data_IF_378655295309
#
_entry.id   IF_378655295309
#
_cell.length_a   1.000
_cell.length_b   1.000
_cell.length_c   1.000
_cell.angle_alpha   90.00
_cell.angle_beta   90.00
_cell.angle_gamma   90.00
#
_symmetry.space_group_name_H-M   'P 1'
#
loop_
_entity.id
_entity.type
_entity.pdbx_description
1 polymer ?
#
# COMPACT_ATOMS: atom_id res chain seq x y z
N UNK A 1 26.08 34.34 -4.96
CA UNK A 1 25.09 34.69 -3.95
C UNK A 1 24.29 33.30 -4.43
N UNK A 2 24.19 31.90 -3.48
CA UNK A 2 23.92 30.92 -3.98
C UNK A 2 22.72 30.59 -2.66
N UNK A 3 21.67 30.83 -3.19
CA UNK A 3 20.53 30.16 -2.50
C UNK A 3 20.40 28.73 -2.62
N UNK A 4 20.78 27.81 -2.07
CA UNK A 4 20.25 26.39 -1.78
C UNK A 4 18.88 26.28 -1.14
N UNK A 5 18.04 25.14 -1.45
CA UNK A 5 17.05 24.56 -0.75
C UNK A 5 16.94 23.69 0.45
N UNK A 6 16.45 24.17 1.49
CA UNK A 6 16.60 23.66 3.02
C UNK A 6 15.74 22.32 2.69
N UNK A 7 16.32 21.54 2.54
CA UNK A 7 15.39 20.11 2.86
C UNK A 7 14.83 20.11 4.02
N UNK A 8 13.36 19.55 4.59
CA UNK A 8 13.24 19.41 6.27
C UNK A 8 13.90 17.75 6.60
N UNK A 9 14.87 18.05 7.41
CA UNK A 9 15.30 17.07 7.80
C UNK A 9 14.46 16.58 9.42
N UNK A 10 13.69 15.25 9.15
CA UNK A 10 13.09 14.52 10.50
C UNK A 10 14.27 13.95 11.19
N UNK A 11 14.31 14.78 12.32
CA UNK A 11 14.93 14.28 14.01
C UNK A 11 14.79 13.58 14.59
N UNK A 12 15.51 12.17 14.58
CA UNK A 12 14.94 11.30 15.07
C UNK A 12 15.41 12.34 17.06
N UNK A 13 14.91 12.72 17.75
CA UNK A 13 15.17 13.01 19.45
C UNK A 13 14.94 11.66 20.30
N UNK A 14 15.77 10.90 20.31
CA UNK A 14 15.57 9.78 21.87
C UNK A 14 16.25 10.47 23.05
N UNK A 15 15.35 11.22 23.74
CA UNK A 15 15.57 11.48 25.20
C UNK A 15 15.49 10.78 26.11
N UNK A 16 16.66 10.39 26.46
CA UNK A 16 15.97 9.40 27.80
C UNK A 16 16.68 10.31 29.02
N UNK A 17 15.40 10.77 29.85
CA UNK A 17 16.03 11.52 30.84
C UNK A 17 15.50 10.54 32.47
N UNK A 18 16.22 9.96 33.10
CA UNK A 18 15.81 9.41 34.55
C UNK A 18 16.01 10.87 35.47
N UNK A 19 15.12 10.99 36.20
CA UNK A 19 15.34 11.67 37.43
C UNK A 19 13.94 11.54 38.43
N UNK A 20 14.46 10.96 39.49
CA UNK A 20 13.52 10.48 40.74
C UNK A 20 12.31 11.30 40.90
N UNK A 21 11.38 10.74 41.89
CA UNK A 21 11.10 10.94 43.07
C UNK A 21 10.25 12.14 43.31
N UNK A 22 9.18 12.33 43.59
CA UNK A 22 8.05 12.40 45.07
C UNK A 22 6.56 12.24 44.64
N UNK A 23 6.13 11.52 45.76
CA UNK A 23 4.53 10.73 45.40
C UNK A 23 3.69 12.06 45.90
N UNK A 24 2.89 12.51 45.09
CA UNK A 24 1.68 13.04 45.28
C UNK A 24 0.46 12.37 45.07
N UNK A 25 -0.32 11.70 45.54
CA UNK A 25 -1.44 10.96 45.19
C UNK A 25 -2.29 12.52 44.70
N UNK A 26 -2.34 12.68 43.55
CA UNK A 26 -3.80 13.12 43.26
C UNK A 26 -4.71 12.01 42.56
N UNK A 27 -6.09 12.22 42.61
CA UNK A 27 -6.68 11.09 41.82
C UNK A 27 -6.39 11.32 40.06
N UNK A 28 -5.91 9.83 39.68
CA UNK A 28 -5.94 9.43 38.07
C UNK A 28 -7.14 9.62 37.38
N UNK A 29 -7.45 10.38 37.02
CA UNK A 29 -8.60 10.35 35.95
C UNK A 29 -7.88 9.15 35.27
N UNK A 30 -8.50 7.98 34.77
CA UNK A 30 -7.88 6.88 34.18
C UNK A 30 -8.40 7.69 32.94
N UNK A 31 -8.14 8.35 32.30
CA UNK A 31 -8.62 8.37 30.71
C UNK A 31 -8.79 7.10 30.04
N UNK A 32 -9.83 6.97 29.82
CA UNK A 32 -10.47 5.83 29.14
C UNK A 32 -9.41 6.37 27.37
N UNK A 33 -8.34 5.96 26.89
CA UNK A 33 -8.14 6.44 25.45
C UNK A 33 -8.56 5.09 24.49
N UNK A 34 -9.65 5.53 24.39
CA UNK A 34 -10.54 4.47 23.46
C UNK A 34 -9.51 4.53 22.12
N UNK A 35 -9.28 3.15 22.19
CA UNK A 35 -8.33 2.81 20.75
C UNK A 35 -9.68 2.82 19.44
N UNK A 36 -9.53 3.86 18.66
CA UNK A 36 -10.34 4.32 17.69
C UNK A 36 -11.18 2.60 17.09
N UNK A 37 -12.25 2.27 17.15
CA UNK A 37 -12.70 1.42 16.79
C UNK A 37 -13.64 1.25 15.40
N UNK A 38 -13.20 0.45 14.26
CA UNK A 38 -13.79 0.48 13.24
C UNK A 38 -15.30 -0.31 13.38
N UNK A 39 -16.37 -0.06 12.65
CA UNK A 39 -17.15 -1.43 12.46
C UNK A 39 -16.48 -2.26 12.26
N UNK A 40 -17.16 -3.39 13.33
CA UNK A 40 -16.71 -5.18 12.76
C UNK A 40 -17.81 -5.28 12.42
N UNK A 41 -18.61 -6.27 11.36
CA UNK A 41 -19.39 -7.07 10.74
C UNK A 41 -19.61 -8.10 12.11
N UNK A 42 -20.42 -8.27 12.83
CA UNK A 42 -20.58 -8.91 14.29
C UNK A 42 -21.24 -10.45 13.09
N UNK A 43 -21.74 -10.73 12.41
CA UNK A 43 -22.48 -11.89 12.07
C UNK A 43 -21.48 -12.26 10.53
N UNK A 44 -21.12 -13.44 10.35
CA UNK A 44 -20.54 -13.95 8.88
C UNK A 44 -22.11 -13.75 8.04
N UNK A 45 -21.72 -12.88 6.92
CA UNK A 45 -22.92 -12.44 6.32
C UNK A 45 -23.15 -13.61 5.27
N UNK A 46 -24.47 -13.89 4.87
CA UNK A 46 -24.94 -15.26 4.20
C UNK A 46 -24.99 -14.41 2.61
N UNK A 47 -25.09 -15.32 1.65
CA UNK A 47 -25.04 -15.11 0.35
C UNK A 47 -23.56 -15.79 -0.62
N UNK A 48 -23.70 -14.85 -1.62
CA UNK A 48 -22.76 -15.17 -2.33
C UNK A 48 -21.28 -14.79 -2.02
N UNK A 49 -20.42 -14.86 -2.33
CA UNK A 49 -18.80 -14.03 -2.00
C UNK A 49 -19.19 -12.64 -2.59
N UNK A 50 -19.51 -12.34 -3.24
CA UNK A 50 -19.68 -10.82 -3.78
C UNK A 50 -20.74 -10.17 -2.81
N UNK A 51 -22.12 -10.41 -1.84
CA UNK A 51 -22.94 -10.34 -1.80
C UNK A 51 -22.48 -9.86 -0.01
N UNK A 52 -21.53 -11.25 0.63
CA UNK A 52 -20.78 -10.68 1.69
C UNK A 52 -19.76 -10.25 1.62
N UNK A 53 -18.76 -9.50 0.31
CA UNK A 53 -17.76 -8.49 0.47
C UNK A 53 -18.34 -7.06 0.54
N UNK A 54 -19.61 -7.46 -0.25
CA UNK A 54 -20.29 -5.90 -0.45
C UNK A 54 -21.43 -5.58 0.96
N UNK A 55 -21.91 -6.50 1.78
CA UNK A 55 -22.04 -5.81 2.88
C UNK A 55 -21.13 -6.05 3.96
N UNK A 56 -20.43 -6.70 4.01
CA UNK A 56 -18.83 -6.47 5.11
C UNK A 56 -18.48 -5.38 4.79
N UNK A 57 -18.09 -4.67 3.96
CA UNK A 57 -16.86 -3.55 3.46
C UNK A 57 -18.03 -1.96 3.21
N UNK A 58 -19.21 -2.51 3.43
CA UNK A 58 -20.50 -1.29 3.25
C UNK A 58 -20.66 -1.36 4.65
N UNK A 59 -20.45 -1.68 5.50
CA UNK A 59 -20.72 -2.08 6.80
C UNK A 59 -19.40 -1.35 7.74
N UNK A 60 -18.13 -2.12 6.97
CA UNK A 60 -16.80 -1.07 7.89
C UNK A 60 -16.74 0.32 7.34
N UNK A 61 -17.35 0.60 6.06
CA UNK A 61 -17.06 1.65 5.53
C UNK A 61 -18.28 2.85 6.09
N UNK A 62 -19.27 2.86 7.07
CA UNK A 62 -20.27 3.23 7.44
C UNK A 62 -19.77 4.74 8.18
N UNK A 63 -19.73 5.76 7.63
CA UNK A 63 -19.86 6.96 7.83
C UNK A 63 -18.58 7.34 7.55
N UNK A 64 -17.51 6.38 6.28
CA UNK A 64 -16.51 6.74 5.87
C UNK A 64 -16.39 7.06 4.61
N UNK A 65 -16.37 8.17 4.00
CA UNK A 65 -16.76 8.53 2.75
C UNK A 65 -15.23 8.36 1.83
N UNK A 66 -14.20 8.83 2.27
CA UNK A 66 -12.23 8.54 1.85
C UNK A 66 -12.40 7.00 1.84
N UNK A 67 -12.87 6.07 1.26
CA UNK A 67 -12.13 4.70 1.40
C UNK A 67 -12.47 3.89 -0.06
N UNK A 68 -11.83 3.45 -0.43
CA UNK A 68 -12.06 2.51 -1.64
C UNK A 68 -11.20 1.00 -1.75
N UNK A 69 -11.60 -0.02 -1.99
CA UNK A 69 -11.30 -1.17 -2.29
C UNK A 69 -11.83 -2.12 -3.28
N UNK A 70 -10.61 -2.50 -3.98
CA UNK A 70 -10.99 -3.24 -5.01
C UNK A 70 -9.80 -4.84 -4.72
N UNK A 71 -10.90 -5.74 -5.18
CA UNK A 71 -10.44 -7.41 -4.98
C UNK A 71 -10.86 -8.30 -6.60
N UNK A 72 -9.37 -8.92 -6.93
CA UNK A 72 -9.82 -9.91 -7.87
C UNK A 72 -9.50 -10.95 -7.35
N UNK A 73 -10.36 -12.10 -7.45
CA UNK A 73 -10.01 -13.59 -6.95
C UNK A 73 -9.95 -14.13 -8.24
N UNK A 74 -8.28 -14.47 -8.08
CA UNK A 74 -7.12 -15.03 -9.68
C UNK A 74 -7.36 -16.24 -10.11
N UNK A 75 -8.26 -17.24 -9.26
CA UNK A 75 -8.88 -18.37 -9.36
C UNK A 75 -10.03 -18.52 -10.38
N UNK A 76 -11.02 -17.69 -10.41
CA UNK A 76 -11.69 -17.36 -11.48
C UNK A 76 -11.69 -16.32 -12.51
N UNK A 77 -10.79 -15.32 -12.27
CA UNK A 77 -10.85 -14.00 -12.86
C UNK A 77 -11.55 -12.90 -12.52
N UNK A 78 -12.75 -13.11 -11.67
CA UNK A 78 -13.92 -12.04 -11.10
C UNK A 78 -13.40 -11.06 -10.54
N UNK A 79 -13.63 -9.72 -10.90
CA UNK A 79 -13.57 -8.82 -10.22
C UNK A 79 -14.64 -8.04 -9.19
N UNK A 80 -14.55 -7.61 -7.87
CA UNK A 80 -15.21 -6.52 -7.11
C UNK A 80 -14.52 -6.32 -6.47
N UNK A 81 -15.12 -4.39 -6.67
CA UNK A 81 -14.87 -3.02 -6.21
C UNK A 81 -15.97 -2.42 -5.11
N UNK A 82 -15.77 -1.62 -3.79
CA UNK A 82 -15.92 -0.42 -3.26
C UNK A 82 -15.66 0.59 -3.64
N UNK A 83 -16.63 1.96 -4.27
CA UNK A 83 -15.67 3.33 -4.46
C UNK A 83 -14.15 2.65 -5.37
N UNK A 84 -14.15 1.71 -5.94
CA UNK A 84 -12.68 1.28 -6.79
C UNK A 84 -12.00 2.77 -7.37
N UNK A 85 -12.86 3.40 -7.74
CA UNK A 85 -12.46 4.42 -8.69
C UNK A 85 -12.06 5.51 -7.96
N UNK A 86 -12.17 5.79 -6.77
CA UNK A 86 -12.17 6.83 -5.63
C UNK A 86 -10.50 6.59 -5.87
N UNK A 87 -9.58 8.16 -6.39
CA UNK A 87 -8.62 8.56 -5.97
C UNK A 87 -7.70 9.09 -5.29
N UNK A 88 -7.11 8.99 -4.84
CA UNK A 88 -6.26 9.60 -4.01
C UNK A 88 -4.94 9.58 -3.93
N UNK A 89 -4.28 10.12 -3.20
CA UNK A 89 -2.60 10.00 -3.02
C UNK A 89 -2.14 8.83 -2.69
N UNK A 90 -0.92 7.75 -3.25
CA UNK A 90 -0.61 6.79 -2.88
C UNK A 90 0.53 6.69 -1.69
N UNK A 91 0.99 7.43 -1.64
CA UNK A 91 2.38 7.51 -0.48
C UNK A 91 3.10 6.25 -0.49
N UNK A 92 3.73 5.67 0.24
CA UNK A 92 4.41 4.44 -0.30
C UNK A 92 4.39 3.53 -0.90
N UNK A 93 2.79 3.37 -1.42
CA UNK A 93 2.07 2.21 -2.03
C UNK A 93 2.79 2.22 -3.67
N UNK A 94 3.23 4.07 -4.11
CA UNK A 94 4.42 4.01 -4.98
C UNK A 94 5.36 3.13 -5.10
N UNK A 95 5.93 2.89 -4.53
CA UNK A 95 7.33 2.43 -4.45
C UNK A 95 7.50 0.86 -5.36
N UNK A 96 6.58 0.21 -5.42
CA UNK A 96 6.74 -0.63 -6.49
C UNK A 96 6.72 -0.34 -7.88
N UNK A 97 5.85 0.59 -8.07
CA UNK A 97 6.03 1.28 -9.57
C UNK A 97 7.29 1.87 -9.70
N UNK A 98 7.53 2.73 -8.65
CA UNK A 98 9.11 3.02 -9.06
C UNK A 98 10.35 2.01 -8.99
N UNK A 99 10.04 1.05 -8.46
CA UNK A 99 10.99 0.13 -8.64
C UNK A 99 10.90 -0.72 -10.02
N UNK A 100 9.41 -0.74 -10.49
CA UNK A 100 9.19 -1.07 -12.01
C UNK A 100 9.76 0.06 -12.95
N UNK A 101 9.37 1.17 -12.74
CA UNK A 101 10.68 2.44 -13.81
C UNK A 101 11.82 1.82 -13.58
N UNK A 102 12.76 1.31 -12.70
CA UNK A 102 13.87 0.97 -12.65
C UNK A 102 14.75 0.00 -13.29
N UNK A 103 13.99 -1.38 -13.34
CA UNK A 103 13.47 -2.25 -13.69
C UNK A 103 13.65 -1.92 -15.21
N UNK A 104 12.95 -1.13 -15.75
CA UNK A 104 12.20 -1.33 -17.33
C UNK A 104 13.58 -0.59 -17.87
N UNK A 105 14.10 0.65 -16.61
CA UNK A 105 15.92 1.51 -17.37
C UNK A 105 16.79 0.36 -17.52
N UNK A 106 16.75 -0.16 -16.51
CA UNK A 106 17.64 -1.10 -16.87
C UNK A 106 17.66 -1.93 -17.71
N UNK A 107 16.50 -2.40 -18.41
CA UNK A 107 16.52 -3.22 -19.21
C UNK A 107 16.56 -2.20 -20.81
N UNK A 108 15.90 -1.09 -20.75
CA UNK A 108 16.11 -0.30 -21.89
C UNK A 108 17.37 -0.02 -21.98
N UNK A 109 18.45 0.24 -21.15
CA UNK A 109 19.96 0.77 -21.05
C UNK A 109 21.20 -0.17 -21.27
N UNK A 110 20.41 -1.74 -21.46
CA UNK A 110 21.34 -2.81 -21.58
C UNK A 110 22.18 -2.86 -20.35
N UNK A 111 21.99 -2.82 -18.83
CA UNK A 111 22.50 -2.60 -17.67
C UNK A 111 22.82 -4.12 -17.22
N UNK A 112 23.08 -4.17 -16.32
CA UNK A 112 22.95 -5.60 -14.98
C UNK A 112 21.41 -5.60 -14.76
N UNK A 113 21.03 -6.62 -15.13
CA UNK A 113 20.00 -7.13 -14.59
C UNK A 113 19.52 -8.18 -13.63
N UNK A 114 18.32 -8.16 -13.12
CA UNK A 114 17.05 -7.50 -13.14
C UNK A 114 17.64 -5.79 -12.80
N UNK A 115 18.57 -5.30 -11.62
CA UNK A 115 19.21 -3.96 -11.47
C UNK A 115 20.55 -3.79 -11.27
N UNK A 116 21.20 -2.93 -11.83
CA UNK A 116 22.98 -2.73 -10.82
C UNK A 116 22.48 -3.10 -10.00
N UNK A 117 23.77 -3.32 -9.00
CA UNK A 117 23.97 -2.83 -7.38
C UNK A 117 23.49 -2.44 -6.70
N UNK A 118 23.61 -1.19 -7.18
CA UNK A 118 23.22 -0.29 -5.97
C UNK A 118 22.07 0.29 -6.31
N UNK A 119 21.06 -0.14 -7.55
CA UNK A 119 19.56 0.42 -7.71
C UNK A 119 19.14 -1.16 -7.38
N UNK A 120 19.45 -2.47 -7.25
CA UNK A 120 18.91 -3.76 -6.04
C UNK A 120 19.24 -3.42 -5.15
N UNK A 121 20.34 -2.91 -4.40
CA UNK A 121 20.41 -2.65 -2.57
C UNK A 121 19.52 -1.41 -2.25
N UNK A 122 18.88 -0.12 -3.29
CA UNK A 122 18.07 0.76 -3.18
C UNK A 122 16.38 0.39 -2.97
N UNK A 123 16.24 -0.36 -4.31
CA UNK A 123 14.99 -1.27 -4.06
C UNK A 123 14.70 -2.81 -3.35
N UNK A 124 15.35 -3.10 -2.65
CA UNK A 124 15.76 -3.77 -1.87
C UNK A 124 14.88 -2.80 -0.34
N UNK A 125 15.62 -1.73 0.14
CA UNK A 125 15.57 -0.83 0.88
C UNK A 125 13.77 -0.46 0.87
N UNK A 126 13.86 0.16 0.05
CA UNK A 126 12.21 1.18 -0.58
C UNK A 126 11.29 -0.10 -0.12
N UNK A 127 11.12 -1.48 -0.97
CA UNK A 127 10.10 -2.23 -0.51
C UNK A 127 10.18 -2.56 0.31
N UNK A 128 11.24 -3.07 1.21
CA UNK A 128 11.18 -4.29 2.11
C UNK A 128 11.15 -3.21 3.66
N UNK A 129 11.91 -2.27 3.82
CA UNK A 129 11.73 -1.23 4.58
C UNK A 129 10.87 0.22 4.60
N UNK A 130 10.23 0.17 3.02
CA UNK A 130 10.01 1.26 2.88
C UNK A 130 10.80 2.67 3.25
N UNK A 131 11.63 2.28 3.03
CA UNK A 131 13.10 3.11 3.25
C UNK A 131 12.68 4.65 1.71
N UNK A 132 12.57 5.86 2.85
CA UNK A 132 12.30 7.39 1.66
C UNK A 132 13.27 7.48 0.65
N UNK A 133 14.60 7.72 1.35
CA UNK A 133 15.90 8.12 0.58
C UNK A 133 16.42 6.76 -0.77
N UNK A 134 16.34 5.55 -0.44
CA UNK A 134 16.19 4.53 -1.38
C UNK A 134 14.74 4.87 -2.43
N UNK A 135 14.20 5.63 -2.29
CA UNK A 135 12.74 5.49 -2.80
C UNK A 135 13.23 7.41 -3.96
N UNK A 136 13.42 7.89 -2.89
CA UNK A 136 14.08 9.28 -3.66
C UNK A 136 15.18 8.68 -4.74
N UNK A 137 16.44 8.15 -3.97
CA UNK A 137 17.14 7.95 -5.61
C UNK A 137 16.78 6.92 -6.39
N UNK A 138 15.95 6.08 -6.40
CA UNK A 138 15.36 5.04 -7.49
C UNK A 138 14.30 6.15 -8.42
N UNK A 139 13.82 6.78 -7.81
CA UNK A 139 12.72 8.01 -8.67
C UNK A 139 13.68 8.69 -9.47
N UNK A 140 14.67 9.51 -9.17
CA UNK A 140 15.55 10.33 -9.76
C UNK A 140 16.32 9.61 -10.54
N UNK A 141 16.69 8.51 -10.73
CA UNK A 141 17.28 7.53 -11.40
C UNK A 141 16.64 7.23 -12.86
N UNK A 142 15.51 6.76 -12.05
CA UNK A 142 14.63 6.24 -13.45
C UNK A 142 13.74 6.80 -14.34
N UNK A 143 14.09 8.46 -14.12
CA UNK A 143 13.25 9.15 -14.67
C UNK A 143 12.49 9.81 -14.61
N UNK A 144 11.76 9.92 -13.15
CA UNK A 144 10.91 10.63 -11.97
C UNK A 144 9.62 10.96 -12.70
N UNK A 145 8.62 11.37 -12.98
CA UNK A 145 7.29 11.75 -13.18
C UNK A 145 7.24 11.73 -14.53
N UNK A 146 7.70 11.90 -15.43
CA UNK A 146 7.93 11.29 -17.07
C UNK A 146 7.57 9.97 -17.43
N UNK A 147 9.03 8.83 -16.62
CA UNK A 147 8.88 7.86 -16.60
C UNK A 147 7.82 7.02 -15.73
N UNK A 148 7.47 7.62 -14.65
CA UNK A 148 6.10 7.43 -13.65
C UNK A 148 4.61 6.87 -14.88
N UNK A 149 4.23 8.68 -15.21
CA UNK A 149 3.38 8.32 -16.16
C UNK A 149 3.53 7.77 -17.22
N UNK A 150 4.33 7.34 -17.99
CA UNK A 150 4.34 6.55 -19.17
C UNK A 150 4.64 5.16 -18.49
N UNK A 151 4.81 4.68 -17.76
CA UNK A 151 4.86 3.34 -17.38
C UNK A 151 2.77 3.70 -16.61
N UNK A 152 2.57 4.35 -16.02
CA UNK A 152 1.38 4.55 -15.93
C UNK A 152 0.40 4.28 -17.34
N UNK A 153 0.46 5.04 -18.29
CA UNK A 153 0.20 4.71 -19.71
C UNK A 153 0.05 3.45 -19.92
N UNK A 154 1.64 3.07 -19.78
CA UNK A 154 2.06 1.56 -21.18
C UNK A 154 0.64 0.37 -19.93
N UNK A 155 0.69 0.80 -18.84
CA UNK A 155 0.05 -0.61 -18.19
C UNK A 155 -1.43 -0.10 -17.98
N UNK A 156 -1.87 0.72 -18.33
CA UNK A 156 -3.46 1.15 -18.78
C UNK A 156 -4.07 1.73 -17.53
N UNK A 157 -3.16 2.19 -16.64
CA UNK A 157 -3.68 3.08 -15.34
C UNK A 157 -4.22 4.20 -15.51
N UNK A 158 -5.32 4.50 -15.40
CA UNK A 158 -5.89 6.25 -16.23
C UNK A 158 -6.04 6.84 -15.22
N UNK A 159 -6.40 6.39 -14.24
CA UNK A 159 -6.40 7.29 -13.02
C UNK A 159 -5.46 7.34 -12.25
N UNK A 160 -4.11 7.01 -12.50
CA UNK A 160 -2.81 6.41 -11.88
C UNK A 160 -1.67 7.98 -12.98
N UNK A 161 -1.14 8.82 -11.73
CA UNK A 161 -0.29 9.97 -12.34
C UNK A 161 0.54 10.42 -11.59
N UNK A 162 1.48 10.49 -11.82
CA UNK A 162 1.95 11.74 -10.67
C UNK A 162 1.94 12.73 -10.56
N UNK A 163 1.60 14.26 -9.80
CA UNK A 163 1.27 15.12 -9.43
C UNK A 163 2.24 16.20 -9.87
N UNK A 164 1.47 17.23 -10.96
CA UNK A 164 1.97 18.24 -11.78
C UNK A 164 2.53 19.09 -10.64
N UNK A 165 1.91 19.70 -9.32
CA UNK A 165 2.52 20.64 -8.56
C UNK A 165 3.61 20.23 -7.94
N UNK A 166 3.70 19.02 -7.59
CA UNK A 166 5.07 18.49 -6.10
C UNK A 166 5.99 17.33 -7.14
N UNK A 167 7.12 17.51 -7.05
CA UNK A 167 8.34 16.32 -7.88
C UNK A 167 8.04 15.22 -6.66
N UNK A 168 7.29 15.04 -6.12
CA UNK A 168 7.07 13.93 -5.05
C UNK A 168 6.58 12.82 -5.77
N UNK A 169 6.87 11.54 -5.70
CA UNK A 169 6.56 10.46 -5.74
C UNK A 169 5.58 10.16 -4.70
N UNK A 170 5.97 10.73 -3.55
CA UNK A 170 4.21 10.05 -2.35
C UNK A 170 3.23 11.20 -2.67
N UNK A 171 3.09 12.22 -3.47
CA UNK A 171 2.21 13.00 -4.33
C UNK A 171 0.94 12.24 -5.25
N UNK A 172 1.98 11.20 -6.09
CA UNK A 172 1.26 10.23 -6.92
C UNK A 172 0.01 10.21 -7.05
N UNK A 173 -0.76 10.30 -7.84
CA UNK A 173 -2.36 9.69 -7.23
C UNK A 173 -2.78 8.20 -8.11
N UNK A 174 -3.66 7.53 -7.67
CA UNK A 174 -3.91 6.44 -7.97
C UNK A 174 -5.32 5.97 -7.58
N UNK A 175 -5.75 4.81 -8.29
CA UNK A 175 -7.09 4.64 -7.53
C UNK A 175 -6.94 2.85 -6.97
N UNK A 176 -8.09 2.50 -6.12
CA UNK A 176 -7.78 0.94 -5.60
C UNK A 176 -7.65 0.40 -7.22
N UNK A 177 -9.17 0.27 -8.26
CA UNK A 177 -8.70 -0.69 -9.21
C UNK A 177 -7.71 -0.51 -9.96
N UNK A 178 -6.97 0.72 -10.30
CA UNK A 178 -5.83 0.99 -11.24
C UNK A 178 -4.85 0.10 -10.24
N UNK A 179 -4.74 0.34 -9.06
CA UNK A 179 -3.67 -0.36 -8.06
C UNK A 179 -3.87 -2.38 -7.95
N UNK A 180 -5.04 -2.69 -8.17
CA UNK A 180 -5.20 -4.04 -8.77
C UNK A 180 -4.71 -4.53 -9.62
N UNK A 181 -5.17 -3.30 -10.69
CA UNK A 181 -4.63 -3.80 -12.84
C UNK A 181 -3.08 -4.03 -12.50
N UNK A 182 -2.67 -2.61 -12.04
CA UNK A 182 -1.26 -3.21 -11.76
C UNK A 182 -0.77 -4.69 -10.78
N UNK A 183 -1.09 -4.51 -9.92
CA UNK A 183 -0.90 -6.38 -9.07
C UNK A 183 -1.28 -7.36 -9.98
N UNK A 184 -2.01 -7.59 -11.29
CA UNK A 184 -2.65 -8.41 -11.96
C UNK A 184 -1.26 -8.87 -12.66
N UNK A 185 -1.13 -7.62 -13.71
CA UNK A 185 0.29 -7.58 -14.32
C UNK A 185 1.28 -7.92 -13.99
N UNK A 186 1.32 -7.74 -12.77
CA UNK A 186 2.69 -7.83 -12.13
C UNK A 186 2.75 -9.85 -12.02
N UNK A 187 1.84 -10.33 -11.43
CA UNK A 187 1.33 -11.43 -10.70
C UNK A 187 1.10 -12.41 -12.09
N UNK A 188 0.13 -12.39 -13.16
CA UNK A 188 -0.14 -12.93 -14.17
C UNK A 188 0.88 -13.01 -14.98
N UNK A 189 1.25 -11.26 -15.61
CA UNK A 189 2.19 -11.37 -16.69
C UNK A 189 1.99 -10.90 -17.70
N UNK A 190 0.34 -11.19 -18.02
CA UNK A 190 0.15 -10.61 -19.58
C UNK A 190 0.15 -9.25 -19.73
N UNK A 191 1.28 -8.94 -19.85
CA UNK A 191 1.56 -7.58 -20.25
C UNK A 191 3.33 -7.60 -20.89
N UNK A 192 3.54 -7.03 -22.21
CA UNK A 192 4.82 -6.31 -22.26
C UNK A 192 5.93 -5.22 -21.64
N UNK A 193 4.98 -5.15 -20.34
CA UNK A 193 5.62 -4.07 -19.68
C UNK A 193 6.75 -4.66 -19.26
N UNK A 194 7.00 -5.91 -18.19
CA UNK A 194 7.13 -6.86 -17.75
C UNK A 194 7.57 -7.87 -18.26
N UNK A 195 9.79 -8.56 -17.74
CA UNK A 195 9.50 -9.58 -18.12
C UNK A 195 9.33 -10.56 -16.73
N UNK A 196 9.53 -11.92 -17.32
CA UNK A 196 9.29 -12.37 -16.00
C UNK A 196 10.53 -12.55 -15.17
N UNK A 197 11.63 -12.59 -15.53
CA UNK A 197 12.59 -12.19 -14.11
C UNK A 197 12.06 -10.88 -13.58
N UNK A 198 11.86 -9.82 -13.78
CA UNK A 198 11.68 -8.18 -13.30
C UNK A 198 10.24 -8.73 -12.37
N UNK A 199 9.15 -9.27 -12.80
CA UNK A 199 7.93 -9.59 -12.12
C UNK A 199 8.41 -10.57 -10.90
N UNK A 200 9.48 -11.70 -11.08
CA UNK A 200 9.89 -12.34 -9.77
C UNK A 200 10.84 -11.59 -8.75
N UNK A 201 11.31 -10.81 -9.72
CA UNK A 201 11.78 -9.77 -8.29
C UNK A 201 11.02 -8.98 -7.54
N UNK A 202 10.46 -8.07 -8.31
CA UNK A 202 9.74 -7.12 -7.55
C UNK A 202 8.31 -8.08 -6.70
N UNK A 203 8.01 -8.87 -6.94
CA UNK A 203 7.32 -9.36 -5.94
C UNK A 203 8.10 -10.37 -5.08
N UNK A 204 8.95 -11.04 -5.16
CA UNK A 204 10.17 -11.75 -4.30
C UNK A 204 10.26 -10.07 -2.69
N UNK A 205 10.77 -8.68 -3.33
CA UNK A 205 11.06 -8.31 -2.64
C UNK A 205 9.75 -8.04 -2.03
N UNK A 206 8.49 -8.19 -2.71
CA UNK A 206 7.08 -7.74 -1.84
C UNK A 206 6.74 -8.72 -1.20
N UNK A 207 7.17 -10.02 -1.35
CA UNK A 207 7.24 -11.14 -0.33
C UNK A 207 7.89 -11.15 1.15
N UNK A 208 9.50 -10.12 0.92
CA UNK A 208 9.66 -9.80 2.14
C UNK A 208 9.83 -8.38 3.34
N UNK A 209 8.60 -7.94 2.85
CA UNK A 209 8.34 -6.80 3.98
C UNK A 209 8.09 -6.83 5.10
N UNK A 210 8.89 -6.32 5.88
CA UNK A 210 9.18 -5.97 7.29
C UNK A 210 7.86 -6.20 7.92
N UNK A 211 8.15 -7.30 9.00
CA UNK A 211 6.91 -7.74 10.02
C UNK A 211 5.81 -6.06 10.69
N UNK A 212 6.54 -5.51 11.13
CA UNK A 212 5.69 -4.55 11.66
C UNK A 212 5.24 -3.21 10.70
N UNK A 213 5.38 -3.97 8.99
CA UNK A 213 4.98 -2.94 7.98
C UNK A 213 3.51 -3.83 7.36
N UNK A 214 3.37 -5.31 7.36
CA UNK A 214 2.83 -6.42 7.02
C UNK A 214 1.34 -6.21 7.30
N UNK A 215 1.26 -5.10 7.82
CA UNK A 215 -0.83 -4.99 8.09
C UNK A 215 -1.69 -4.79 6.70
N UNK A 216 -2.88 -4.66 7.14
CA UNK A 216 -3.42 -4.60 5.92
C UNK A 216 -4.10 -5.82 5.16
N UNK A 217 -3.74 -5.68 3.47
CA UNK A 217 -3.58 -7.18 3.07
C UNK A 217 -2.54 -7.86 3.73
N UNK A 218 -1.55 -7.86 4.24
CA UNK A 218 -0.73 -8.68 4.97
C UNK A 218 -1.44 -9.34 6.16
N UNK A 219 -2.17 -8.71 7.27
CA UNK A 219 -2.54 -9.07 8.13
C UNK A 219 -3.01 -10.27 8.59
N UNK A 220 -3.81 -10.96 7.86
CA UNK A 220 -4.27 -12.46 8.00
C UNK A 220 -3.31 -13.62 7.97
N UNK A 221 -1.72 -13.06 8.02
CA UNK A 221 -0.76 -14.44 7.23
C UNK A 221 -0.62 -15.55 8.98
N UNK A 222 -0.97 -16.76 7.76
CA UNK A 222 -0.85 -17.75 9.31
C UNK A 222 -0.55 -18.98 8.26
N UNK A 223 0.21 -20.02 8.65
CA UNK A 223 0.88 -21.15 8.01
C UNK A 223 1.17 -21.27 6.46
N UNK A 224 0.72 -21.55 5.33
CA UNK A 224 0.75 -21.80 4.45
C UNK A 224 0.42 -20.60 3.69
N UNK A 225 0.05 -19.68 4.22
CA UNK A 225 -0.71 -18.85 3.38
C UNK A 225 0.40 -17.81 3.25
N UNK A 226 0.35 -16.97 2.22
CA UNK A 226 1.70 -16.06 1.69
C UNK A 226 1.42 -14.67 1.10
N UNK A 227 1.77 -13.47 1.34
CA UNK A 227 1.64 -12.14 0.75
C UNK A 227 3.01 -11.45 0.53
N UNK A 228 2.15 -11.19 -1.33
CA UNK A 228 3.11 -9.80 -1.54
C UNK A 228 2.58 -8.67 -1.54
N UNK A 229 3.30 -7.65 -0.67
CA UNK A 229 2.53 -6.34 -0.32
C UNK A 229 3.68 -5.47 -0.26
N UNK A 230 2.96 -4.00 -0.20
CA UNK A 230 3.11 -2.86 -0.20
C UNK A 230 2.35 -2.06 0.74
N UNK A 231 2.70 -1.14 1.71
CA UNK A 231 1.38 0.08 2.60
C UNK A 231 1.92 1.06 2.40
N UNK A 232 1.57 2.16 2.18
CA UNK A 232 1.97 3.34 2.50
C UNK A 232 1.10 4.26 3.31
N UNK A 233 1.93 4.87 3.73
CA UNK A 233 0.78 5.81 4.78
C UNK A 233 1.89 7.77 5.28
N UNK A 234 1.20 9.11 4.67
CA UNK A 234 1.58 10.01 5.24
C UNK A 234 0.15 10.87 5.76
N UNK A 235 0.72 12.05 5.81
CA UNK A 235 -0.29 13.05 6.39
C UNK A 235 0.42 14.11 5.36
N UNK A 236 -0.96 14.53 4.79
CA UNK A 236 -1.06 15.65 3.53
C UNK A 236 -1.56 17.01 4.50
N UNK A 237 -0.70 17.33 5.30
CA UNK A 237 -0.77 18.43 6.28
C UNK A 237 -1.38 19.79 5.43
N UNK A 238 -0.84 20.23 4.27
CA UNK A 238 -0.94 21.35 3.16
C UNK A 238 -2.50 21.08 2.37
N UNK A 239 -3.17 20.00 2.80
CA UNK A 239 -4.71 19.57 2.19
C UNK A 239 -5.57 19.56 2.90
N UNK A 240 -5.97 18.56 3.66
CA UNK A 240 -7.06 18.32 4.63
C UNK A 240 -6.52 17.56 5.78
N UNK A 241 -5.23 17.92 5.83
CA UNK A 241 -4.92 17.30 7.27
C UNK A 241 -4.82 15.64 7.92
N UNK A 242 -5.24 14.72 6.42
CA UNK A 242 -5.46 13.87 6.54
C UNK A 242 -4.40 12.99 6.13
N UNK A 243 -4.50 11.87 6.99
CA UNK A 243 -3.75 10.62 6.61
C UNK A 243 -4.31 9.61 5.46
N UNK A 244 -2.93 9.68 4.23
CA UNK A 244 -3.69 8.89 3.36
C UNK A 244 -2.88 7.15 3.86
N UNK A 245 -3.77 6.82 4.01
CA UNK A 245 -2.93 4.80 4.85
C UNK A 245 -3.62 4.20 3.75
N UNK A 246 -2.87 3.22 3.19
CA UNK A 246 -3.13 1.91 1.99
C UNK A 246 -2.68 1.24 1.56
N UNK A 247 -3.01 0.02 1.47
CA UNK A 247 -2.47 -1.39 1.74
C UNK A 247 -2.73 -2.12 0.21
N UNK A 248 -1.69 -3.00 -0.40
CA UNK A 248 -2.18 -3.39 -1.95
C UNK A 248 -0.77 -4.85 -1.84
N UNK A 249 -1.88 -5.67 -2.42
CA UNK A 249 -1.15 -6.94 -2.09
C UNK A 249 -1.95 -8.10 -3.25
N UNK A 250 -1.18 -9.27 -3.11
CA UNK A 250 -1.43 -10.72 -4.17
C UNK A 250 -1.22 -11.46 -2.11
N UNK A 251 -2.04 -12.43 -2.15
CA UNK A 251 -2.29 -13.04 -1.02
C UNK A 251 -2.83 -14.47 -1.96
N UNK A 252 -2.26 -15.70 -1.30
CA UNK A 252 -2.11 -17.31 -1.84
C UNK A 252 -1.83 -18.34 -0.79
N UNK A 253 -2.53 -19.48 -0.92
CA UNK A 253 -2.39 -20.65 -0.03
C UNK A 253 -4.09 -20.80 0.79
N UNK A 254 -3.84 -21.75 1.30
CA UNK A 254 -5.30 -22.48 2.00
C UNK A 254 -6.35 -22.37 0.97
N UNK A 255 -6.20 -22.53 -0.14
CA UNK A 255 -7.32 -22.27 -0.93
C UNK A 255 -7.73 -20.88 -1.59
N UNK A 256 -7.15 -20.23 -1.26
CA UNK A 256 -6.75 -18.89 -1.77
C UNK A 256 -6.07 -18.05 -3.01
N UNK A 257 -6.36 -17.20 -3.87
CA UNK A 257 -5.63 -16.76 -4.74
C UNK A 257 -5.79 -15.41 -4.82
N UNK A 258 -5.55 -14.34 -4.03
CA UNK A 258 -6.37 -13.03 -4.46
C UNK A 258 -5.30 -11.69 -4.86
N UNK A 259 -5.93 -10.34 -5.28
CA UNK A 259 -5.27 -9.04 -5.48
C UNK A 259 -6.45 -8.76 -4.55
N UNK A 260 -5.42 -7.45 -3.50
CA UNK A 260 -6.40 -6.73 -2.82
C UNK A 260 -5.51 -5.11 -2.98
N UNK A 261 -6.46 -4.28 -3.43
CA UNK A 261 -6.00 -2.86 -2.88
C UNK A 261 -7.49 -2.12 -1.96
N UNK A 262 -6.59 -1.29 -1.32
CA UNK A 262 -7.57 -0.32 0.09
C UNK A 262 -6.75 0.92 0.43
N UNK A 263 -7.37 1.94 -0.01
CA UNK A 263 -7.22 3.33 -0.36
C UNK A 263 -7.72 4.16 1.10
N UNK A 264 -7.50 4.45 1.74
CA UNK A 264 -8.19 5.48 2.54
C UNK A 264 -7.56 6.76 3.33
N UNK A 265 -8.70 7.83 3.39
CA UNK A 265 -7.77 8.74 4.74
C UNK A 265 -8.56 9.02 5.34
N UNK A 266 -7.90 9.12 6.00
CA UNK A 266 -8.75 9.36 8.00
C UNK A 266 -7.67 10.22 8.89
N UNK A 267 -8.20 11.15 10.19
CA UNK A 267 -7.79 11.86 10.71
C UNK A 267 -6.41 11.36 11.58
N UNK A 268 -6.32 10.02 11.72
CA UNK A 268 -5.12 9.49 12.32
C UNK A 268 -4.36 8.46 11.39
N UNK A 269 -2.94 8.26 11.59
CA UNK A 269 -2.98 6.54 11.08
C UNK A 269 -3.14 5.17 11.22
N UNK A 270 -3.35 5.09 13.11
CA UNK A 270 -4.27 3.98 13.59
C UNK A 270 -5.41 3.92 13.55
N UNK A 271 -6.37 4.98 12.65
CA UNK A 271 -7.65 4.88 12.24
C UNK A 271 -7.58 4.30 10.88
N UNK A 272 -6.78 4.71 9.90
CA UNK A 272 -6.34 4.32 8.51
C UNK A 272 -6.16 2.90 8.86
N UNK A 273 -4.85 2.72 9.08
CA UNK A 273 -5.03 0.84 9.69
C UNK A 273 -5.74 -0.07 9.94
N UNK A 274 -6.54 0.33 10.99
CA UNK A 274 -7.61 -0.10 11.47
C UNK A 274 -8.56 -0.45 10.06
N UNK A 275 -9.20 0.29 9.49
CA UNK A 275 -9.85 0.08 8.30
C UNK A 275 -9.06 -1.01 7.33
N UNK A 276 -7.90 -0.74 6.96
CA UNK A 276 -6.82 -1.68 6.49
C UNK A 276 -6.95 -3.29 6.26
N UNK A 277 -6.92 -3.02 8.07
CA UNK A 277 -6.47 -4.69 9.14
C UNK A 277 -7.98 -5.15 9.06
N UNK A 278 -9.46 -4.34 9.11
CA UNK A 278 -10.49 -4.98 9.32
C UNK A 278 -11.06 -5.45 8.00
N UNK A 279 -10.47 -4.89 6.47
CA UNK A 279 -11.04 -5.14 5.61
C UNK A 279 -10.08 -6.56 4.70
N UNK A 280 -8.70 -6.41 5.14
CA UNK A 280 -7.82 -7.24 4.90
C UNK A 280 -8.40 -8.86 5.68
N UNK A 281 -9.26 -8.54 7.03
CA UNK A 281 -9.66 -9.71 7.50
C UNK A 281 -11.06 -9.90 6.83
N UNK A 282 -11.80 -9.19 6.43
CA UNK A 282 -12.92 -9.60 6.36
C UNK A 282 -12.74 -10.43 4.68
N UNK A 283 -11.96 -9.80 3.39
CA UNK A 283 -11.77 -9.96 2.49
C UNK A 283 -11.16 -11.67 2.20
N UNK A 284 -9.98 -12.06 3.56
CA UNK A 284 -9.39 -13.17 3.61
C UNK A 284 -10.22 -14.48 3.82
N UNK A 285 -10.98 -13.82 4.95
CA UNK A 285 -12.31 -15.08 5.54
C UNK A 285 -12.83 -15.59 4.46
N UNK A 286 -13.57 -14.22 3.54
CA UNK A 286 -14.98 -14.58 2.83
C UNK A 286 -14.10 -15.52 1.53
N UNK A 287 -13.05 -15.08 1.15
CA UNK A 287 -12.76 -15.43 -0.43
C UNK A 287 -11.44 -16.96 0.51
N UNK A 288 -11.31 -17.26 1.48
CA UNK A 288 -11.13 -18.45 1.80
C UNK A 288 -12.26 -19.82 2.51
N UNK A 289 -13.87 -19.16 1.75
CA UNK A 289 -14.96 -19.73 2.57
C UNK A 289 -15.63 -19.84 1.22
N UNK A 290 -15.11 -19.12 -0.25
CA UNK A 290 -15.41 -19.50 -1.59
C UNK A 290 -14.89 -18.84 -2.43
N UNK A 291 -15.40 -18.51 -3.65
CA UNK A 291 -14.89 -18.09 -5.33
C UNK A 291 -15.66 -16.71 -5.36
N UNK A 292 -14.74 -15.47 -5.26
CA UNK A 292 -15.61 -14.49 -6.18
C UNK A 292 -16.33 -15.10 -7.59
N UNK A 293 -17.57 -14.80 -7.71
CA UNK A 293 -18.29 -14.78 -9.24
C UNK A 293 -18.59 -13.37 -9.86
#
# INVERSE_FOLDING_TARGET
MTNSPLTPSFSRRTGLLALGGLALAGPVLAGCSSTPSVPNPSASPTGSVREQLQSAVAAIAEGHDKLGVAVQDLRTGATWDFRGDWASQSASMAKPMIVSMALRKARADELQQPLPAEQAAQAEKAIENSDNDSADALWAWAGARPAYDALASDLGLRATRSAPERDFWSWTWTTPNDQRSFLHQLVKGDTKAFTDAERAYLLGLMGQVQDDQAWGVGAPRSGSVKAELKNGWVQFESTDELWAVNSIGHVWGDGRDYLLAIMNRTSTFELGRAYCDAIGDWVFRVLGSGELR
#
